data_IF_193650468608
#
_entry.id   IF_193650468608
#
_cell.length_a   1.000
_cell.length_b   1.000
_cell.length_c   1.000
_cell.angle_alpha   90.00
_cell.angle_beta   90.00
_cell.angle_gamma   90.00
#
_symmetry.space_group_name_H-M   'P 1'
#
loop_
_entity.id
_entity.type
_entity.pdbx_description
1 polymer ?
#
# COMPACT_ATOMS: atom_id res chain seq x y z
N UNK A 1 -8.13 0.39 -6.37
CA UNK A 1 -7.20 1.36 -6.29
C UNK A 1 -5.79 1.05 -6.12
N UNK A 2 -5.25 0.60 -4.97
CA UNK A 2 -3.96 -0.02 -4.86
C UNK A 2 -3.19 -0.52 -6.30
N UNK A 3 -3.98 -1.76 -6.38
CA UNK A 3 -3.39 -2.37 -7.86
C UNK A 3 -3.28 -1.79 -8.74
N UNK A 4 -3.82 -0.29 -9.39
CA UNK A 4 -4.51 0.23 -10.28
C UNK A 4 -2.49 1.16 -10.35
N UNK A 5 -2.34 1.66 -9.08
CA UNK A 5 -1.55 2.44 -8.37
C UNK A 5 0.01 1.50 -8.66
N UNK A 6 0.27 0.35 -8.46
CA UNK A 6 1.59 -0.41 -8.38
C UNK A 6 1.60 -1.01 -9.60
N UNK A 7 0.43 -1.15 -10.74
CA UNK A 7 0.51 -1.26 -11.84
C UNK A 7 1.34 -0.12 -12.60
N UNK A 8 1.18 0.90 -12.56
CA UNK A 8 1.43 1.68 -13.29
C UNK A 8 2.87 2.25 -12.33
N UNK A 9 2.94 2.28 -11.63
CA UNK A 9 4.45 2.79 -10.74
C UNK A 9 5.59 1.38 -10.98
N UNK A 10 5.14 0.35 -11.66
CA UNK A 10 5.94 -1.04 -12.04
C UNK A 10 6.15 -0.43 -13.39
N UNK A 11 5.49 0.20 -14.79
CA UNK A 11 5.63 0.45 -15.32
C UNK A 11 6.38 1.66 -15.56
N UNK A 12 6.55 2.59 -14.92
CA UNK A 12 7.12 4.16 -14.65
C UNK A 12 8.65 3.62 -14.21
N UNK A 13 8.70 2.80 -13.38
CA UNK A 13 9.92 2.39 -12.97
C UNK A 13 10.94 1.70 -14.04
N UNK A 14 10.15 0.53 -14.73
CA UNK A 14 10.73 0.30 -16.11
C UNK A 14 11.27 0.90 -16.98
N UNK A 15 10.11 1.96 -17.41
CA UNK A 15 10.66 3.30 -18.20
C UNK A 15 11.95 3.84 -18.06
N UNK A 16 11.86 4.06 -16.18
CA UNK A 16 13.09 4.88 -15.88
C UNK A 16 14.28 4.21 -16.08
N UNK A 17 14.84 2.48 -16.58
CA UNK A 17 15.37 1.69 -15.98
C UNK A 17 15.84 1.96 -14.48
N UNK A 18 15.05 1.99 -13.76
CA UNK A 18 15.08 2.09 -11.83
C UNK A 18 14.48 0.94 -11.35
N UNK A 19 15.50 -0.22 -12.04
CA UNK A 19 15.23 -1.41 -11.42
C UNK A 19 15.07 -2.33 -10.05
N UNK A 20 15.73 -1.72 -9.11
CA UNK A 20 15.06 -0.80 -7.53
C UNK A 20 13.70 -1.08 -7.30
N UNK A 21 13.31 0.22 -8.02
CA UNK A 21 12.20 0.49 -8.01
C UNK A 21 10.84 0.05 -8.27
N UNK A 22 11.12 -1.42 -8.85
CA UNK A 22 10.24 -2.01 -9.85
C UNK A 22 10.27 -3.80 -9.08
N UNK A 23 11.32 -3.64 -8.46
CA UNK A 23 11.45 -4.81 -7.75
C UNK A 23 11.05 -4.96 -6.29
N UNK A 24 10.97 -3.33 -6.01
CA UNK A 24 10.73 -3.02 -4.45
C UNK A 24 8.82 -3.27 -4.74
N UNK A 25 7.62 -2.30 -5.76
CA UNK A 25 6.88 -2.11 -6.15
C UNK A 25 6.26 -3.95 -6.44
N UNK A 26 7.17 -4.59 -7.15
CA UNK A 26 6.55 -5.93 -7.12
C UNK A 26 6.18 -6.61 -5.67
N UNK A 27 7.18 -6.92 -5.21
CA UNK A 27 7.28 -7.38 -3.75
C UNK A 27 6.14 -6.56 -3.32
N UNK A 28 6.17 -5.54 -2.72
CA UNK A 28 5.08 -4.79 -2.45
C UNK A 28 3.66 -5.29 -2.35
N UNK A 29 2.92 -5.31 -3.72
CA UNK A 29 1.97 -5.49 -4.69
C UNK A 29 2.04 -6.51 -4.18
N UNK A 30 2.74 -8.02 -4.47
CA UNK A 30 2.21 -9.28 -4.14
C UNK A 30 1.81 -9.85 -2.54
N UNK A 31 2.99 -8.25 -1.86
CA UNK A 31 2.42 -8.86 -0.35
C UNK A 31 0.91 -8.91 -0.28
N UNK A 32 0.57 -7.09 -0.84
CA UNK A 32 -1.08 -6.42 -0.40
C UNK A 32 -1.82 -7.58 -1.00
N UNK A 33 -1.58 -8.22 -2.52
CA UNK A 33 -2.43 -9.01 -2.74
C UNK A 33 -2.64 -10.28 -2.17
N UNK A 34 -1.75 -11.09 -1.43
CA UNK A 34 -2.25 -11.93 -0.44
C UNK A 34 -3.14 -12.03 0.73
N UNK A 35 -2.62 -10.39 1.21
CA UNK A 35 -3.48 -10.05 2.41
C UNK A 35 -5.00 -9.37 2.23
N UNK A 36 -5.13 -8.50 1.25
CA UNK A 36 -6.10 -8.44 1.19
C UNK A 36 -7.46 -9.64 0.67
N UNK A 37 -6.83 -10.63 0.85
CA UNK A 37 -7.53 -12.02 0.46
C UNK A 37 -8.30 -12.44 1.89
N UNK A 38 -7.46 -12.11 2.93
CA UNK A 38 -8.14 -12.80 4.47
C UNK A 38 -9.24 -11.83 4.93
N UNK A 39 -9.85 -10.97 4.46
CA UNK A 39 -11.06 -10.03 5.06
C UNK A 39 -12.24 -10.71 4.72
N UNK A 40 -13.01 -11.48 5.66
CA UNK A 40 -13.88 -12.06 5.66
C UNK A 40 -14.75 -11.62 7.06
N UNK A 41 -15.53 -10.85 6.68
CA UNK A 41 -16.13 -10.12 8.09
C UNK A 41 -17.19 -10.88 9.11
N UNK A 42 -18.13 -10.23 9.43
CA UNK A 42 -18.43 -9.68 10.85
C UNK A 42 -19.50 -10.65 11.98
N UNK A 43 -18.71 -10.15 13.37
CA UNK A 43 -19.48 -9.34 14.71
C UNK A 43 -18.82 -10.26 15.53
N UNK A 44 -18.25 -9.28 16.65
CA UNK A 44 -18.49 -9.41 17.81
C UNK A 44 -18.26 -7.72 18.95
N UNK A 45 -18.51 -7.60 19.72
CA UNK A 45 -18.95 -5.99 20.08
C UNK A 45 -17.46 -5.64 20.58
N UNK A 46 -16.31 -4.70 20.22
CA UNK A 46 -14.99 -4.30 20.71
C UNK A 46 -15.17 -3.01 20.16
N UNK A 47 -15.90 -1.92 20.77
CA UNK A 47 -16.57 -0.81 20.03
C UNK A 47 -14.80 0.23 20.28
N UNK A 48 -14.13 0.05 21.28
CA UNK A 48 -12.82 1.17 21.51
C UNK A 48 -12.04 0.10 19.99
N UNK A 49 -11.58 -0.88 19.92
CA UNK A 49 -10.77 -1.75 19.03
C UNK A 49 -11.61 -1.47 17.56
N UNK A 50 -12.59 -1.81 17.36
CA UNK A 50 -13.24 -1.08 16.15
C UNK A 50 -12.83 0.23 15.89
N UNK A 51 -12.95 1.06 16.34
CA UNK A 51 -13.02 2.90 16.45
C UNK A 51 -11.20 2.81 15.68
N UNK A 52 -10.28 2.10 16.79
CA UNK A 52 -9.16 2.14 16.23
C UNK A 52 -8.83 1.47 15.05
N UNK A 53 -9.38 1.06 14.56
CA UNK A 53 -8.96 -0.34 13.21
C UNK A 53 -9.46 0.58 12.38
N UNK A 54 -10.50 1.38 12.75
CA UNK A 54 -11.64 2.15 11.71
C UNK A 54 -10.61 3.23 11.22
N UNK A 55 -9.80 3.59 12.26
CA UNK A 55 -9.00 4.95 12.69
C UNK A 55 -7.72 4.65 11.66
N UNK A 56 -6.99 3.53 12.02
CA UNK A 56 -6.29 3.03 10.74
C UNK A 56 -6.11 2.86 10.06
N UNK A 57 -7.80 2.20 9.35
CA UNK A 57 -7.85 1.87 7.72
C UNK A 57 -8.31 3.28 7.19
N UNK A 58 -8.85 4.14 7.85
CA UNK A 58 -9.20 5.35 7.51
C UNK A 58 -7.76 6.45 6.87
N UNK A 59 -7.29 5.86 7.90
CA UNK A 59 -5.74 6.96 7.94
C UNK A 59 -4.99 6.31 6.36
N UNK A 60 -4.75 5.08 6.22
CA UNK A 60 -4.04 4.22 5.18
C UNK A 60 -5.08 4.86 4.14
N UNK A 61 -6.10 4.52 3.75
CA UNK A 61 -7.43 5.00 2.74
C UNK A 61 -6.95 6.33 1.90
N UNK A 62 -6.59 7.49 3.07
CA UNK A 62 -6.34 8.40 2.87
C UNK A 62 -4.98 9.04 2.33
N UNK A 63 -4.40 8.37 3.47
CA UNK A 63 -2.57 8.81 3.10
C UNK A 63 -1.87 8.01 1.70
N UNK A 64 -2.63 6.35 1.83
CA UNK A 64 -1.89 5.69 0.83
C UNK A 64 -2.08 6.15 -1.46
N UNK A 65 -3.37 6.65 -1.12
CA UNK A 65 -3.48 7.19 -2.71
C UNK A 65 -3.06 8.50 -2.38
N UNK A 66 -2.91 9.50 -1.84
CA UNK A 66 -2.81 10.84 -1.77
C UNK A 66 -1.15 10.99 -1.74
N UNK A 67 -0.15 9.96 -0.99
CA UNK A 67 0.83 9.94 -1.54
C UNK A 67 1.50 9.45 -2.43
N UNK A 68 1.05 8.07 -2.95
CA UNK A 68 1.03 7.46 -4.29
C UNK A 68 0.56 8.63 -5.53
N UNK A 69 -0.26 9.31 -5.42
CA UNK A 69 -0.46 10.03 -6.40
C UNK A 69 0.58 11.20 -6.64
N UNK A 70 0.91 11.40 -5.81
CA UNK A 70 1.88 12.72 -5.11
C UNK A 70 3.46 12.20 -5.69
N UNK A 71 3.51 11.11 -5.84
CA UNK A 71 5.12 10.20 -6.33
C UNK A 71 4.74 9.91 -7.62
N UNK A 72 3.73 10.00 -8.51
CA UNK A 72 3.31 9.57 -9.70
C UNK A 72 3.65 10.93 -10.08
N UNK A 73 3.03 12.11 -9.75
CA UNK A 73 2.42 13.03 -10.14
C UNK A 73 4.16 13.98 -10.72
N UNK A 74 4.99 13.32 -9.62
CA UNK A 74 6.38 14.02 -9.68
C UNK A 74 7.08 13.64 -10.09
N UNK A 75 6.92 12.35 -10.40
CA UNK A 75 7.95 10.85 -11.45
C UNK A 75 7.63 11.37 -12.68
N UNK A 76 5.85 12.14 -13.18
CA UNK A 76 5.60 12.21 -14.50
C UNK A 76 6.70 13.79 -14.55
N UNK A 77 6.36 14.82 -13.95
CA UNK A 77 7.10 16.13 -14.31
C UNK A 77 8.13 16.44 -14.41
N UNK A 78 8.72 14.98 -13.69
CA UNK A 78 10.07 15.11 -13.52
C UNK A 78 10.99 14.90 -14.78
N UNK A 79 10.40 14.57 -15.86
CA UNK A 79 10.68 14.08 -16.87
C UNK A 79 11.80 14.46 -18.12
N UNK A 80 12.04 15.99 -17.40
CA UNK A 80 12.77 16.48 -18.72
C UNK A 80 13.85 17.52 -17.92
N UNK A 81 14.42 16.63 -16.56
CA UNK A 81 16.11 17.20 -16.26
C UNK A 81 16.26 17.71 -14.63
N UNK A 82 14.97 17.63 -13.89
CA UNK A 82 14.90 17.87 -12.46
C UNK A 82 15.13 16.82 -11.75
N UNK A 83 15.97 16.38 -11.17
CA UNK A 83 16.82 15.57 -10.05
C UNK A 83 16.18 15.43 -9.20
N UNK A 84 15.60 16.72 -8.50
CA UNK A 84 15.33 17.21 -7.32
C UNK A 84 13.84 16.67 -7.30
N UNK A 85 12.87 16.78 -8.09
CA UNK A 85 11.86 16.50 -7.87
C UNK A 85 11.57 14.75 -8.33
N UNK A 86 12.39 14.27 -9.26
CA UNK A 86 12.85 12.53 -9.39
C UNK A 86 13.08 12.52 -8.05
N UNK A 87 14.07 12.43 -7.27
CA UNK A 87 14.05 12.03 -5.81
C UNK A 87 12.92 12.21 -5.09
N UNK A 88 12.57 13.09 -5.17
CA UNK A 88 11.21 13.45 -4.22
C UNK A 88 9.90 12.62 -4.85
N UNK A 89 10.29 12.59 -5.62
CA UNK A 89 9.36 11.07 -6.27
C UNK A 89 8.86 9.70 -6.23
N UNK A 90 10.88 9.31 -5.63
CA UNK A 90 11.38 8.15 -5.16
C UNK A 90 11.25 8.26 -4.10
N UNK A 91 11.26 8.98 -3.16
CA UNK A 91 10.88 9.08 -2.01
C UNK A 91 9.73 9.10 -1.62
N UNK A 92 8.82 9.57 -1.67
CA UNK A 92 7.50 9.61 -1.79
C UNK A 92 7.01 8.50 -2.34
N UNK A 93 7.25 7.25 -3.50
CA UNK A 93 7.13 5.93 -3.79
C UNK A 93 7.22 5.22 -2.92
N UNK A 94 8.50 4.93 -2.48
CA UNK A 94 8.76 4.52 -1.25
C UNK A 94 8.23 4.24 0.24
N UNK A 95 7.57 5.55 0.22
CA UNK A 95 7.00 5.83 1.34
C UNK A 95 5.60 5.21 1.80
N UNK A 96 5.00 5.49 0.17
CA UNK A 96 4.22 4.81 -0.04
C UNK A 96 4.00 3.06 -0.04
N UNK A 97 5.17 2.88 -0.41
CA UNK A 97 4.70 1.03 -0.58
C UNK A 97 5.51 0.51 1.15
N UNK A 98 5.85 1.32 1.44
CA UNK A 98 6.28 1.08 3.43
C UNK A 98 4.99 1.38 4.11
N UNK A 99 4.11 2.36 3.78
CA UNK A 99 3.02 2.40 4.30
C UNK A 99 1.83 1.21 3.63
N UNK A 100 1.86 0.63 2.72
CA UNK A 100 1.47 -0.06 1.94
C UNK A 100 1.81 -1.66 2.95
N UNK A 101 2.72 -1.83 3.37
CA UNK A 101 3.47 -2.89 3.37
C UNK A 101 3.30 -2.98 5.11
N UNK A 102 3.57 -2.11 5.68
CA UNK A 102 2.68 -1.89 7.09
C UNK A 102 1.34 -1.88 7.29
N UNK A 103 0.50 -1.99 6.71
CA UNK A 103 -1.00 -1.79 6.64
C UNK A 103 -0.94 -3.37 6.39
N UNK A 104 -0.61 -3.79 5.48
CA UNK A 104 -0.90 -5.68 4.78
C UNK A 104 -0.37 -6.26 5.96
N UNK A 105 0.71 -6.14 6.44
CA UNK A 105 1.65 -6.83 7.60
C UNK A 105 0.46 -6.56 8.82
N UNK A 106 0.10 -5.47 9.36
CA UNK A 106 -0.73 -5.10 10.62
C UNK A 106 -1.87 -6.03 10.51
N UNK A 107 -2.69 -5.84 9.26
CA UNK A 107 -4.08 -6.44 8.73
C UNK A 107 -3.65 -8.04 8.88
N UNK A 108 -2.80 -8.80 8.28
CA UNK A 108 -2.77 -10.29 8.45
C UNK A 108 -2.41 -10.69 9.49
N UNK A 109 -1.93 -9.82 10.93
CA UNK A 109 -1.17 -10.14 11.97
C UNK A 109 -2.92 -10.25 12.68
N UNK A 110 -3.35 -9.18 12.45
CA UNK A 110 -4.63 -9.35 13.43
C UNK A 110 -5.94 -9.71 12.91
N UNK A 111 -5.67 -10.07 11.59
CA UNK A 111 -6.52 -11.23 10.57
C UNK A 111 -6.53 -12.44 11.68
N UNK A 112 -5.26 -12.70 11.33
CA UNK A 112 -4.21 -14.06 12.05
C UNK A 112 -4.75 -14.48 13.76
N UNK A 113 -4.91 -13.17 14.76
CA UNK A 113 -4.55 -13.39 15.68
C UNK A 113 -6.46 -13.28 16.26
N UNK A 114 -7.20 -12.19 15.62
CA UNK A 114 -8.30 -11.93 16.16
C UNK A 114 -9.48 -12.59 14.92
N UNK A 115 -9.25 -13.05 13.35
CA UNK A 115 -9.86 -13.35 12.38
C UNK A 115 -10.10 -15.35 13.26
N UNK A 116 -11.00 -15.33 14.23
CA UNK A 116 -11.16 -16.77 14.60
C UNK A 116 -11.65 -17.99 13.52
N UNK A 117 -10.89 -19.21 14.02
CA UNK A 117 -11.42 -20.58 13.20
C UNK A 117 -12.79 -20.41 13.27
N UNK A 118 -13.59 -20.28 12.10
CA UNK A 118 -15.22 -20.79 12.04
C UNK A 118 -14.79 -21.84 11.22
N UNK A 119 -14.32 -22.96 11.54
CA UNK A 119 -14.66 -24.30 11.48
C UNK A 119 -16.09 -24.18 12.06
N UNK A 120 -17.60 -24.58 11.91
CA UNK A 120 -18.90 -24.94 11.99
C UNK A 120 -19.42 -25.28 10.83
N UNK A 121 -19.48 -26.98 10.52
CA UNK A 121 -20.31 -27.51 10.13
C UNK A 121 -21.31 -27.61 8.41
#
# INVERSE_FOLDING_TARGET
MVSVFLSALILLALLRAQHALAVLTAIAGLFFLTSVRSSSGPIMDEREQSVREKAAQLTYIIFAPTLGMSALGLLILSHDSNFFLESLGVILAYLTLFLITLYSISSFFFDRKYGGHGQKE
#
